data_IF_662160059736
#
_entry.id   IF_662160059736
#
_cell.length_a   1.000
_cell.length_b   1.000
_cell.length_c   1.000
_cell.angle_alpha   90.00
_cell.angle_beta   90.00
_cell.angle_gamma   90.00
#
_symmetry.space_group_name_H-M   'P 1'
#
loop_
_entity.id
_entity.type
_entity.pdbx_description
1 polymer ?
#
# COMPACT_ATOMS: atom_id res chain seq x y z
N UNK A 1 7.41 -8.53 10.07
CA UNK A 1 7.94 -9.67 10.01
C UNK A 1 9.78 -8.82 9.61
N UNK A 2 10.62 -10.17 10.14
CA UNK A 2 11.78 -10.22 10.03
C UNK A 2 12.56 -11.12 9.24
N UNK A 3 13.42 -10.81 8.10
CA UNK A 3 14.21 -11.63 7.00
C UNK A 3 15.20 -10.77 7.28
N UNK A 4 16.54 -11.52 7.36
CA UNK A 4 18.01 -10.86 7.19
C UNK A 4 17.98 -9.68 7.96
N UNK A 5 18.47 -8.74 7.33
CA UNK A 5 18.69 -7.26 7.42
C UNK A 5 17.00 -6.16 6.91
N UNK A 6 16.17 -7.15 7.23
CA UNK A 6 15.02 -6.47 6.79
C UNK A 6 14.06 -6.82 7.83
N UNK A 7 13.41 -5.89 7.95
CA UNK A 7 12.20 -5.62 8.75
C UNK A 7 10.99 -4.92 8.68
N UNK A 8 9.84 -5.93 8.54
CA UNK A 8 8.96 -5.24 7.74
C UNK A 8 7.79 -4.99 8.33
N UNK A 9 6.97 -3.83 8.63
CA UNK A 9 5.70 -3.37 9.37
C UNK A 9 4.58 -3.13 8.17
N UNK A 10 3.78 -4.34 8.79
CA UNK A 10 2.15 -4.03 8.07
C UNK A 10 1.73 -2.86 8.90
N UNK A 11 1.09 -1.90 7.89
CA UNK A 11 0.52 -0.95 8.14
C UNK A 11 -1.26 -0.38 7.39
N UNK A 12 -2.19 -0.40 8.94
CA UNK A 12 -3.48 0.05 8.11
C UNK A 12 -3.33 1.65 7.97
N UNK A 13 -3.85 2.44 7.11
CA UNK A 13 -3.62 3.68 6.38
C UNK A 13 -4.56 4.54 7.37
N UNK A 14 -5.46 4.16 8.28
CA UNK A 14 -6.71 4.68 8.65
C UNK A 14 -6.50 4.40 10.38
N UNK A 15 -5.28 3.38 11.03
CA UNK A 15 -4.66 2.87 12.35
C UNK A 15 -4.64 3.94 13.01
N UNK A 16 -4.51 4.34 14.15
CA UNK A 16 -3.97 4.86 14.93
C UNK A 16 -2.47 3.92 15.59
N UNK A 17 -2.99 3.08 15.90
CA UNK A 17 -1.97 2.11 15.88
C UNK A 17 -1.01 1.64 15.29
N UNK A 18 -0.89 2.22 13.71
CA UNK A 18 -0.14 2.00 12.99
C UNK A 18 1.18 3.07 12.64
N UNK A 19 0.26 4.23 13.35
CA UNK A 19 1.42 5.43 13.78
C UNK A 19 2.59 5.12 14.45
N UNK A 20 1.62 4.72 15.87
CA UNK A 20 3.03 4.66 16.95
C UNK A 20 4.18 3.46 16.64
N UNK A 21 2.90 2.21 16.17
CA UNK A 21 3.92 1.07 15.87
C UNK A 21 5.12 1.81 14.70
N UNK A 22 4.83 2.45 13.59
CA UNK A 22 5.92 2.73 13.31
C UNK A 22 6.79 4.19 13.78
N UNK A 23 6.47 4.81 14.33
CA UNK A 23 7.10 5.56 15.28
C UNK A 23 8.25 4.66 16.47
N UNK A 24 7.62 3.51 17.10
CA UNK A 24 8.62 2.92 18.20
C UNK A 24 8.98 2.52 17.59
N UNK A 25 8.97 1.73 16.70
CA UNK A 25 9.93 0.87 15.78
C UNK A 25 11.25 1.59 14.87
N UNK A 26 11.08 2.71 14.49
CA UNK A 26 12.06 3.95 14.35
C UNK A 26 12.82 4.17 15.39
N UNK A 27 12.49 4.73 16.62
CA UNK A 27 12.89 4.73 17.47
C UNK A 27 13.74 3.84 18.09
N UNK A 28 13.14 2.49 18.14
CA UNK A 28 13.90 1.60 19.09
C UNK A 28 14.76 1.13 18.22
N UNK A 29 14.59 0.63 16.75
CA UNK A 29 15.84 0.04 15.82
C UNK A 29 16.66 1.14 15.39
N UNK A 30 16.41 2.53 15.56
CA UNK A 30 17.01 3.22 14.36
C UNK A 30 17.79 2.79 13.12
N UNK A 31 17.05 2.39 12.53
CA UNK A 31 17.45 1.68 11.40
C UNK A 31 18.27 2.38 10.07
N UNK A 32 18.97 2.09 9.62
CA UNK A 32 19.87 2.83 8.36
C UNK A 32 19.60 2.90 7.35
N UNK A 33 18.05 2.70 6.85
CA UNK A 33 17.12 2.70 5.85
C UNK A 33 15.76 2.48 6.11
N UNK A 34 14.74 3.51 5.82
CA UNK A 34 13.88 3.22 6.10
C UNK A 34 13.07 3.16 4.46
N UNK A 35 12.79 2.50 4.40
CA UNK A 35 11.59 1.77 2.72
C UNK A 35 10.29 2.14 2.84
N UNK A 36 9.37 3.24 1.90
CA UNK A 36 8.08 3.24 2.19
C UNK A 36 7.32 2.72 1.00
N UNK A 37 6.20 2.44 1.18
CA UNK A 37 5.10 1.99 0.14
C UNK A 37 4.56 3.52 -0.97
N UNK A 38 5.77 4.11 -0.84
CA UNK A 38 5.65 5.34 -2.04
C UNK A 38 6.09 5.54 -3.35
N UNK A 39 5.52 6.10 -3.94
CA UNK A 39 6.36 6.58 -5.38
C UNK A 39 6.77 8.36 -5.45
N UNK A 40 7.49 8.63 -6.03
CA UNK A 40 7.70 10.05 -5.64
C UNK A 40 6.48 10.94 -5.87
N UNK A 41 5.39 10.86 -6.33
CA UNK A 41 4.35 11.59 -6.92
C UNK A 41 3.75 11.40 -5.61
N UNK A 42 3.45 10.53 -4.38
CA UNK A 42 3.06 10.35 -3.29
C UNK A 42 3.65 10.87 -2.21
N UNK A 43 4.99 10.63 -2.52
CA UNK A 43 5.80 11.26 -1.39
C UNK A 43 5.73 12.78 -1.70
N UNK A 44 5.72 13.49 -2.59
CA UNK A 44 5.67 14.74 -2.73
C UNK A 44 4.60 15.47 -2.16
N UNK A 45 3.27 14.77 -2.37
CA UNK A 45 1.76 15.23 -2.05
C UNK A 45 1.66 15.45 -0.71
N UNK A 46 2.42 14.00 0.02
CA UNK A 46 2.42 13.71 1.45
C UNK A 46 3.36 15.22 2.11
N UNK A 47 4.24 15.23 1.25
CA UNK A 47 5.44 16.66 2.48
C UNK A 47 4.85 17.83 1.81
N UNK A 48 4.41 18.15 1.09
CA UNK A 48 3.64 19.35 0.73
C UNK A 48 2.48 19.53 1.23
N UNK A 49 1.41 18.87 1.63
CA UNK A 49 0.16 18.70 2.21
C UNK A 49 -1.19 19.03 1.16
N UNK A 50 -0.58 18.68 -0.30
CA UNK A 50 -1.10 18.44 -1.53
C UNK A 50 -2.20 17.94 -1.32
N UNK A 51 -3.37 18.17 -1.24
CA UNK A 51 -4.80 16.89 -1.20
C UNK A 51 -4.89 17.27 -2.73
N UNK A 52 -3.99 16.36 -3.71
CA UNK A 52 -4.22 16.29 -5.02
C UNK A 52 -6.18 15.75 -5.26
N UNK A 53 -6.14 17.05 -5.39
CA UNK A 53 -7.59 16.87 -6.29
C UNK A 53 -7.87 16.50 -7.46
N UNK A 54 -8.26 15.27 -7.99
CA UNK A 54 -8.45 14.76 -9.43
C UNK A 54 -9.57 16.09 -10.23
N UNK A 55 -8.46 16.18 -11.31
CA UNK A 55 -9.08 17.18 -12.45
C UNK A 55 -9.44 16.24 -13.36
N UNK A 56 -10.41 16.43 -13.84
CA UNK A 56 -10.94 16.46 -15.35
C UNK A 56 -9.74 15.78 -15.94
N UNK A 57 -8.74 16.51 -16.65
CA UNK A 57 -7.32 16.20 -16.88
C UNK A 57 -6.46 14.84 -16.50
N UNK A 58 -7.07 14.57 -15.11
CA UNK A 58 -6.61 13.40 -14.81
C UNK A 58 -6.66 12.17 -15.76
N UNK A 59 -8.55 12.21 -16.67
CA UNK A 59 -8.95 11.18 -17.39
C UNK A 59 -7.95 11.07 -18.68
N UNK A 60 -7.35 11.88 -18.88
CA UNK A 60 -6.94 12.13 -20.18
C UNK A 60 -5.55 11.30 -19.81
N UNK A 61 -4.57 10.68 -18.30
CA UNK A 61 -3.19 10.34 -18.09
C UNK A 61 -3.80 8.78 -17.88
N UNK A 62 -5.06 8.50 -17.36
CA UNK A 62 -5.47 7.55 -16.35
C UNK A 62 -6.42 6.97 -16.75
N UNK A 63 -7.19 7.28 -17.95
CA UNK A 63 -8.38 7.14 -18.40
C UNK A 63 -9.63 7.17 -17.59
N UNK A 64 -10.85 7.10 -18.11
CA UNK A 64 -11.90 7.35 -17.00
C UNK A 64 -11.97 6.53 -16.20
N UNK A 65 -11.92 4.87 -16.85
CA UNK A 65 -11.95 3.73 -15.69
C UNK A 65 -11.09 4.07 -14.21
N UNK A 66 -9.71 4.38 -14.47
CA UNK A 66 -8.21 4.71 -13.84
C UNK A 66 -9.05 6.45 -12.47
N UNK A 67 -9.79 6.80 -13.46
CA UNK A 67 -10.23 8.23 -12.94
C UNK A 67 -11.46 7.92 -11.43
N UNK A 68 -12.46 7.14 -12.15
CA UNK A 68 -13.39 7.07 -11.51
C UNK A 68 -12.98 5.66 -9.99
N UNK A 69 -12.48 5.03 -10.52
CA UNK A 69 -11.67 3.85 -9.12
C UNK A 69 -11.07 5.08 -8.16
N UNK A 70 -9.76 6.03 -8.65
CA UNK A 70 -8.69 6.65 -8.04
C UNK A 70 -9.82 7.79 -7.08
N UNK A 71 -11.19 8.38 -7.88
CA UNK A 71 -12.03 8.96 -6.55
C UNK A 71 -13.18 8.35 -5.75
N UNK A 72 -13.32 7.22 -6.48
CA UNK A 72 -14.09 6.33 -5.20
C UNK A 72 -13.61 6.30 -3.95
N UNK A 73 -12.02 5.53 -4.38
CA UNK A 73 -10.96 5.46 -3.64
C UNK A 73 -10.88 6.16 -2.09
N UNK A 74 -10.51 7.42 -2.92
CA UNK A 74 -10.11 8.55 -1.92
C UNK A 74 -11.49 9.29 -1.40
N UNK A 75 -13.00 9.12 -1.74
CA UNK A 75 -14.21 9.30 -0.79
C UNK A 75 -14.50 8.14 0.47
N UNK A 76 -14.04 6.94 -0.40
CA UNK A 76 -14.02 5.68 0.85
C UNK A 76 -13.00 5.93 2.10
N UNK A 77 -11.70 6.34 1.56
CA UNK A 77 -10.76 6.64 2.45
C UNK A 77 -11.05 8.09 3.71
N UNK A 78 -11.32 8.90 2.90
CA UNK A 78 -11.52 10.33 3.84
C UNK A 78 -13.02 10.09 4.73
N UNK A 79 -13.95 8.92 4.43
CA UNK A 79 -15.02 8.71 5.07
C UNK A 79 -13.99 8.04 5.80
N UNK A 80 -13.60 6.99 6.05
CA UNK A 80 -12.79 5.81 6.77
C UNK A 80 -12.03 6.82 7.95
N UNK A 81 -11.38 7.61 7.31
CA UNK A 81 -10.20 8.35 8.15
C UNK A 81 -11.28 9.63 9.15
N UNK A 82 -12.20 9.90 8.94
CA UNK A 82 -13.06 11.41 9.44
C UNK A 82 -13.63 10.20 10.49
N UNK A 83 -14.00 8.94 10.53
CA UNK A 83 -14.88 7.95 11.00
C UNK A 83 -13.62 7.42 12.25
N UNK A 84 -12.47 7.46 12.13
CA UNK A 84 -11.28 6.94 12.79
C UNK A 84 -10.81 8.03 13.85
N UNK A 85 -10.73 9.23 13.05
CA UNK A 85 -9.95 10.70 13.33
C UNK A 85 -8.51 10.76 13.22
N UNK A 86 -8.22 9.73 11.90
CA UNK A 86 -6.91 9.86 11.53
C UNK A 86 -6.71 9.93 9.69
N UNK A 87 -5.76 10.77 9.52
CA UNK A 87 -5.48 11.05 8.11
C UNK A 87 -5.13 10.04 7.43
N UNK A 88 -5.35 9.41 5.95
CA UNK A 88 -4.35 8.80 5.12
C UNK A 88 -3.16 8.74 5.23
N UNK A 89 -2.58 7.90 5.51
CA UNK A 89 -0.65 8.18 5.32
C UNK A 89 -0.22 8.98 6.45
N UNK A 90 -0.82 9.07 7.75
CA UNK A 90 -0.22 9.97 8.66
C UNK A 90 0.82 8.98 9.25
N UNK A 91 1.09 7.31 9.12
CA UNK A 91 1.95 6.64 9.48
C UNK A 91 3.03 6.86 8.27
N UNK A 92 2.51 7.31 7.16
CA UNK A 92 3.87 7.51 6.07
C UNK A 92 4.52 8.73 6.57
N UNK A 93 3.78 9.58 6.59
CA UNK A 93 4.21 11.09 7.08
C UNK A 93 4.77 11.10 8.05
N UNK A 94 4.80 10.15 9.15
CA UNK A 94 5.23 10.30 10.77
C UNK A 94 6.88 9.56 10.56
N UNK A 95 6.72 8.62 9.59
CA UNK A 95 7.76 7.82 9.37
C UNK A 95 8.82 9.11 7.98
N UNK A 96 8.60 9.60 7.50
CA UNK A 96 8.95 10.78 6.81
C UNK A 96 9.92 11.47 7.36
N UNK A 97 8.94 12.28 8.39
CA UNK A 97 9.16 13.16 9.46
C UNK A 97 10.65 12.71 10.36
N UNK A 98 10.25 11.09 10.88
CA UNK A 98 11.63 10.78 11.90
C UNK A 98 12.70 10.42 11.01
N UNK A 99 12.63 10.07 10.15
CA UNK A 99 13.78 9.62 9.08
C UNK A 99 13.99 11.18 9.00
N UNK A 100 13.89 12.22 8.92
CA UNK A 100 14.35 13.60 8.30
C UNK A 100 15.14 14.00 10.06
N UNK A 101 14.47 13.79 10.88
CA UNK A 101 15.13 14.18 12.18
C UNK A 101 16.28 13.16 12.64
N UNK A 102 16.30 11.89 11.99
CA UNK A 102 17.02 11.01 12.27
C UNK A 102 18.62 11.34 10.75
N UNK A 103 18.47 11.97 10.24
CA UNK A 103 19.09 11.69 8.97
C UNK A 103 19.33 10.22 8.24
N UNK A 104 18.24 9.64 8.82
CA UNK A 104 18.23 8.19 8.07
C UNK A 104 17.73 8.55 6.70
N UNK A 105 18.20 7.62 5.55
CA UNK A 105 18.20 7.54 4.07
C UNK A 105 16.46 7.16 4.00
N UNK A 106 15.41 7.54 3.05
CA UNK A 106 14.30 7.21 2.81
C UNK A 106 14.78 6.15 1.14
N UNK A 107 14.14 5.20 1.04
CA UNK A 107 13.79 4.40 -0.08
C UNK A 107 12.09 4.58 -0.34
N UNK A 108 12.46 4.73 -1.78
CA UNK A 108 10.94 4.74 -2.09
C UNK A 108 10.73 3.50 -2.95
N UNK A 109 9.64 2.39 -2.59
CA UNK A 109 9.93 0.91 -3.33
C UNK A 109 8.86 0.48 -4.24
N UNK A 110 7.40 1.05 -3.95
CA UNK A 110 6.46 1.27 -4.71
C UNK A 110 6.95 2.05 -6.31
N UNK A 111 5.73 1.21 -6.81
CA UNK A 111 5.93 1.97 -8.75
C UNK A 111 4.81 3.19 -8.56
N UNK A 112 5.08 3.87 -9.37
CA UNK A 112 4.33 4.94 -9.76
C UNK A 112 3.04 4.84 -9.82
N UNK A 113 2.21 5.50 -9.27
CA UNK A 113 0.67 5.01 -9.11
C UNK A 113 -0.25 5.55 -10.36
N UNK A 114 0.16 6.48 -11.24
CA UNK A 114 -0.33 6.05 -12.27
C UNK A 114 -0.10 5.40 -13.51
N UNK A 115 0.78 4.38 -13.09
CA UNK A 115 1.23 3.04 -14.11
C UNK A 115 -0.02 2.19 -13.75
N UNK A 116 0.08 1.77 -12.03
CA UNK A 116 -1.11 1.45 -11.34
C UNK A 116 -2.46 2.02 -11.61
N UNK A 117 -2.94 2.74 -12.12
CA UNK A 117 -4.20 3.34 -12.73
C UNK A 117 -4.38 2.57 -13.72
N UNK A 118 -3.26 3.10 -14.90
CA UNK A 118 -3.32 3.01 -16.37
C UNK A 118 -3.59 1.79 -16.53
N UNK A 119 -3.06 0.32 -15.51
CA UNK A 119 -3.05 -0.77 -15.60
C UNK A 119 -4.56 -1.38 -15.49
N UNK A 120 -4.46 -1.06 -14.31
CA UNK A 120 -6.09 -1.24 -13.75
C UNK A 120 -7.24 -0.94 -14.60
N UNK A 121 -7.29 0.28 -15.17
CA UNK A 121 -8.29 0.41 -15.99
C UNK A 121 -8.23 0.12 -17.55
N UNK A 122 -6.85 -0.87 -17.74
CA UNK A 122 -6.99 -1.96 -18.82
C UNK A 122 -7.53 -3.33 -18.34
N UNK A 123 -7.08 -3.50 -17.33
CA UNK A 123 -7.33 -5.23 -16.69
C UNK A 123 -8.52 -5.45 -16.26
N UNK A 124 -9.54 -4.05 -16.28
CA UNK A 124 -10.81 -4.82 -16.18
C UNK A 124 -11.54 -5.30 -16.56
N UNK A 125 -12.42 -6.40 -16.77
CA UNK A 125 -13.35 -6.89 -17.38
C UNK A 125 -14.43 -6.61 -17.44
N UNK A 126 -15.57 -6.54 -18.51
CA UNK A 126 -16.77 -6.04 -18.37
C UNK A 126 -17.56 -6.56 -17.10
N UNK A 127 -17.28 -7.94 -17.14
CA UNK A 127 -17.61 -8.68 -15.88
C UNK A 127 -17.30 -7.73 -14.44
N UNK A 128 -16.21 -7.29 -14.35
CA UNK A 128 -15.51 -7.17 -12.80
C UNK A 128 -15.86 -5.75 -12.66
N UNK A 129 -16.46 -4.53 -14.16
CA UNK A 129 -17.02 -3.41 -14.24
C UNK A 129 -18.56 -3.51 -13.65
N UNK A 130 -19.50 -4.64 -14.16
CA UNK A 130 -20.81 -4.31 -13.52
C UNK A 130 -21.16 -4.66 -12.28
N UNK A 131 -20.19 -6.41 -11.63
CA UNK A 131 -20.13 -6.56 -10.57
C UNK A 131 -19.90 -5.43 -9.53
N UNK A 132 -18.76 -4.77 -9.86
CA UNK A 132 -18.65 -3.86 -8.95
C UNK A 132 -19.39 -2.28 -9.14
N UNK A 133 -20.31 -2.42 -9.61
CA UNK A 133 -21.20 -1.01 -10.48
C UNK A 133 -22.47 -1.52 -9.29
N UNK A 134 -22.75 -2.96 -9.02
CA UNK A 134 -23.91 -3.53 -8.75
C UNK A 134 -23.62 -3.75 -7.07
N UNK A 135 -22.06 -3.99 -6.59
CA UNK A 135 -21.93 -3.84 -5.45
C UNK A 135 -21.98 -2.63 -4.72
N UNK A 136 -21.51 -1.50 -5.36
CA UNK A 136 -21.20 -0.14 -5.04
C UNK A 136 -23.02 0.20 -4.80
N UNK A 137 -23.44 -0.22 -5.89
CA UNK A 137 -25.14 0.30 -5.68
C UNK A 137 -25.43 -0.43 -4.51
N UNK A 138 -25.20 -1.82 -3.77
CA UNK A 138 -25.92 -2.41 -3.19
C UNK A 138 -25.29 -1.60 -2.02
N UNK A 139 -24.51 -1.60 -1.38
CA UNK A 139 -23.53 -0.83 -0.33
C UNK A 139 -24.17 0.26 -0.48
N UNK A 140 -24.49 1.15 -1.60
CA UNK A 140 -25.04 2.65 -1.41
C UNK A 140 -26.67 2.55 -0.73
N UNK A 141 -27.61 1.67 -0.90
CA UNK A 141 -28.84 1.31 -1.09
C UNK A 141 -29.39 0.15 -0.11
N UNK A 142 -28.47 -0.95 -0.13
CA UNK A 142 -28.86 -1.76 1.44
C UNK A 142 -28.23 -1.22 2.63
N UNK A 143 -28.93 -0.85 3.12
CA UNK A 143 -28.69 -0.97 4.97
C UNK A 143 -28.47 -1.76 5.28
N UNK A 144 -26.73 -2.23 6.10
CA UNK A 144 -26.00 -2.40 7.33
C UNK A 144 -26.54 -4.23 7.13
N UNK A 145 -27.35 -4.69 6.71
CA UNK A 145 -27.27 -6.42 7.18
C UNK A 145 -27.20 -7.30 6.51
N UNK A 146 -26.38 -6.91 4.83
CA UNK A 146 -25.32 -8.06 4.42
C UNK A 146 -24.03 -7.57 4.37
N UNK A 147 -23.60 -6.81 4.70
CA UNK A 147 -22.10 -6.96 5.33
C UNK A 147 -22.06 -7.89 6.67
N UNK A 148 -22.63 -8.47 6.70
CA UNK A 148 -22.49 -9.66 7.87
C UNK A 148 -22.01 -10.78 7.71
N UNK A 149 -22.06 -11.35 6.08
CA UNK A 149 -21.24 -12.39 5.22
C UNK A 149 -20.30 -12.13 5.49
N UNK A 150 -19.69 -10.56 6.01
CA UNK A 150 -18.03 -10.03 5.46
C UNK A 150 -17.35 -10.66 6.77
N UNK A 151 -18.15 -10.70 7.98
CA UNK A 151 -17.34 -10.26 9.61
C UNK A 151 -16.65 -8.24 9.97
N UNK A 152 -17.16 -7.83 8.31
CA UNK A 152 -16.76 -6.80 8.77
C UNK A 152 -17.22 -5.69 9.85
N UNK A 153 -18.14 -6.31 10.26
CA UNK A 153 -18.94 -5.62 11.76
C UNK A 153 -18.07 -5.85 13.02
N UNK A 154 -17.29 -7.13 12.82
CA UNK A 154 -16.21 -7.13 13.85
C UNK A 154 -14.82 -6.83 13.69
N UNK A 155 -14.91 -6.22 12.66
CA UNK A 155 -12.81 -5.94 12.07
C UNK A 155 -13.24 -3.63 13.13
N UNK A 156 -12.43 -3.52 14.30
CA UNK A 156 -11.60 -2.53 14.92
C UNK A 156 -11.31 -1.74 13.72
N UNK A 157 -11.74 -1.14 13.01
CA UNK A 157 -10.84 -0.31 12.24
C UNK A 157 -10.04 0.90 12.82
N UNK A 158 -10.00 1.14 14.39
CA UNK A 158 -9.09 1.47 14.83
C UNK A 158 -7.67 0.93 14.99
N UNK A 159 -7.48 -0.43 14.60
CA UNK A 159 -6.59 -1.47 14.95
C UNK A 159 -6.17 -1.65 13.52
N UNK A 160 -4.93 -2.18 13.09
CA UNK A 160 -4.60 -3.34 12.04
C UNK A 160 -4.92 -4.77 12.53
N UNK A 161 -6.01 -5.04 11.66
CA UNK A 161 -6.41 -6.73 11.56
C UNK A 161 -5.41 -7.81 11.49
N UNK A 162 -5.56 -8.88 12.26
CA UNK A 162 -4.88 -9.78 12.12
C UNK A 162 -4.68 -10.50 10.39
N UNK A 163 -3.46 -10.76 10.40
CA UNK A 163 -2.69 -11.53 9.46
C UNK A 163 -3.83 -12.25 8.34
N UNK A 164 -4.50 -13.17 9.88
CA UNK A 164 -5.72 -14.63 9.48
C UNK A 164 -6.75 -13.61 8.44
N UNK A 165 -7.32 -12.26 9.37
CA UNK A 165 -8.63 -11.67 8.60
C UNK A 165 -7.93 -10.73 7.41
N UNK A 166 -6.77 -10.37 7.63
CA UNK A 166 -6.54 -9.84 6.03
C UNK A 166 -6.37 -11.01 4.61
N UNK A 167 -5.61 -12.12 5.57
CA UNK A 167 -5.99 -13.09 4.13
C UNK A 167 -7.08 -13.45 3.77
N UNK A 168 -7.85 -13.55 5.31
CA UNK A 168 -9.62 -13.84 4.65
C UNK A 168 -9.83 -13.24 4.01
N UNK A 169 -9.79 -11.68 3.81
CA UNK A 169 -10.43 -10.42 3.00
C UNK A 169 -9.84 -10.46 1.28
N UNK A 170 -8.77 -10.49 1.34
CA UNK A 170 -7.79 -10.83 0.36
C UNK A 170 -8.06 -11.98 -0.89
N UNK A 171 -8.15 -13.10 0.32
CA UNK A 171 -8.96 -14.14 -0.79
C UNK A 171 -10.33 -14.34 -1.50
N UNK A 172 -11.21 -13.66 -0.67
CA UNK A 172 -12.86 -13.22 -0.69
C UNK A 172 -12.45 -12.42 -1.82
N UNK A 173 -11.83 -11.36 -2.27
CA UNK A 173 -11.68 -10.22 -3.17
C UNK A 173 -10.88 -10.94 -4.60
N UNK A 174 -9.90 -11.51 -4.19
CA UNK A 174 -9.45 -12.39 -5.30
C UNK A 174 -10.77 -13.64 -6.43
N UNK A 175 -11.36 -13.85 -5.38
CA UNK A 175 -12.69 -14.45 -5.77
C UNK A 175 -13.31 -14.30 -6.52
N UNK A 176 -13.95 -12.27 -6.24
CA UNK A 176 -14.95 -11.95 -6.77
C UNK A 176 -14.71 -11.11 -7.97
N UNK A 177 -12.98 -10.37 -8.00
CA UNK A 177 -12.20 -9.33 -8.40
C UNK A 177 -10.99 -9.92 -8.82
N UNK A 178 -10.80 -11.01 -9.41
CA UNK A 178 -9.09 -11.17 -9.72
C UNK A 178 -8.08 -10.30 -10.62
N UNK A 179 -9.05 -9.70 -11.74
CA UNK A 179 -7.83 -8.59 -12.04
C UNK A 179 -7.98 -7.55 -11.02
N UNK A 180 -8.73 -6.79 -10.15
CA UNK A 180 -8.30 -6.02 -9.07
C UNK A 180 -7.33 -6.38 -8.15
N UNK A 181 -7.27 -7.77 -7.89
CA UNK A 181 -6.17 -8.21 -6.86
C UNK A 181 -5.05 -8.41 -7.51
N UNK A 182 -4.66 -8.48 -8.65
CA UNK A 182 -3.66 -8.90 -9.52
C UNK A 182 -3.19 -7.57 -9.83
N UNK A 183 -3.90 -6.12 -10.49
CA UNK A 183 -2.93 -5.06 -10.43
C UNK A 183 -2.77 -4.36 -9.39
N UNK A 184 -3.47 -4.52 -7.83
CA UNK A 184 -3.55 -3.79 -7.00
C UNK A 184 -2.58 -4.39 -5.86
N UNK A 185 -2.26 -5.67 -6.35
CA UNK A 185 -1.97 -6.23 -4.71
C UNK A 185 -0.62 -7.13 -5.33
N UNK A 186 -1.01 -7.77 -6.52
CA UNK A 186 0.38 -9.05 -6.91
C UNK A 186 1.31 -7.96 -7.93
N UNK A 187 1.00 -7.38 -8.81
CA UNK A 187 1.98 -6.82 -9.32
C UNK A 187 2.92 -5.28 -8.45
N UNK A 188 1.95 -5.18 -7.64
CA UNK A 188 2.57 -4.13 -6.68
C UNK A 188 3.63 -4.98 -5.75
N UNK A 189 2.99 -6.07 -4.96
CA UNK A 189 3.74 -6.65 -4.37
C UNK A 189 5.40 -7.52 -5.00
N UNK A 190 5.01 -7.59 -6.19
CA UNK A 190 6.02 -8.27 -7.31
C UNK A 190 7.21 -7.21 -7.26
N UNK A 191 6.46 -5.89 -7.53
CA UNK A 191 8.02 -4.76 -7.44
C UNK A 191 8.32 -4.11 -6.72
N UNK A 192 7.35 -4.20 -4.95
CA UNK A 192 8.41 -3.62 -3.98
C UNK A 192 9.35 -4.85 -3.50
N UNK A 193 9.03 -6.68 -3.42
CA UNK A 193 9.69 -7.23 -3.11
C UNK A 193 11.17 -7.35 -3.88
N UNK A 194 11.18 -6.67 -5.51
CA UNK A 194 12.24 -6.96 -6.45
C UNK A 194 13.16 -5.58 -5.54
N UNK A 195 12.63 -4.21 -5.46
CA UNK A 195 13.10 -3.16 -4.67
C UNK A 195 13.87 -3.92 -3.44
N UNK A 196 12.87 -3.89 -2.87
CA UNK A 196 13.57 -4.25 -1.25
C UNK A 196 14.85 -5.31 -1.29
N UNK A 197 14.09 -6.61 -2.06
CA UNK A 197 15.80 -7.56 -2.15
C UNK A 197 16.95 -6.64 -3.10
N UNK A 198 16.71 -5.40 -3.80
CA UNK A 198 18.10 -5.21 -4.47
C UNK A 198 18.58 -4.32 -3.37
N UNK A 199 17.87 -3.25 -2.86
CA UNK A 199 17.75 -2.24 -1.68
C UNK A 199 19.42 -3.50 -0.13
N UNK A 200 18.76 -4.59 0.29
CA UNK A 200 19.22 -5.63 0.86
C UNK A 200 20.17 -5.87 0.66
N UNK A 201 20.90 -6.43 -1.00
CA UNK A 201 22.13 -6.83 -1.30
C UNK A 201 23.01 -5.70 -1.58
N UNK A 202 22.23 -4.39 -1.95
CA UNK A 202 23.03 -3.05 -1.73
C UNK A 202 24.18 -2.43 -0.44
N UNK A 203 23.21 -3.38 0.30
CA UNK A 203 23.47 -2.45 1.62
C UNK A 203 22.86 -3.33 2.97
N UNK A 204 24.01 -4.61 2.88
CA UNK A 204 24.05 -5.83 3.75
C UNK A 204 24.41 -5.02 5.43
N UNK A 205 25.29 -4.17 5.58
CA UNK A 205 25.47 -3.38 6.48
C UNK A 205 24.12 -3.12 7.29
N UNK A 206 23.56 -2.80 6.31
CA UNK A 206 22.06 -1.53 7.33
C UNK A 206 21.02 -2.32 7.18
N UNK A 207 20.53 -2.45 8.89
CA UNK A 207 19.42 -2.47 8.65
C UNK A 207 18.28 -2.04 8.19
N UNK A 208 17.39 -1.95 7.58
CA UNK A 208 16.17 -1.75 6.55
C UNK A 208 15.14 -1.65 7.17
N UNK A 209 14.18 -0.75 7.42
CA UNK A 209 12.85 -0.72 8.04
C UNK A 209 11.75 -0.62 6.87
N UNK A 210 11.31 -1.53 6.38
CA UNK A 210 10.01 -1.04 5.35
C UNK A 210 8.79 -1.15 6.09
N UNK A 211 8.11 -0.17 5.27
CA UNK A 211 6.47 0.75 5.99
C UNK A 211 5.64 0.12 4.86
N UNK A 212 4.92 -0.88 5.29
CA UNK A 212 3.73 -1.23 3.91
C UNK A 212 2.34 -1.28 4.01
N UNK A 213 1.75 -0.92 3.52
CA UNK A 213 0.22 -1.86 4.02
C UNK A 213 -0.19 -3.57 4.10
N UNK A 214 -0.52 -3.61 5.28
CA UNK A 214 -0.74 -4.52 5.99
C UNK A 214 -1.45 -6.24 4.91
N UNK A 215 -1.95 -5.75 4.16
CA UNK A 215 -2.05 -6.79 3.04
C UNK A 215 -0.92 -6.88 2.16
N UNK A 216 -0.07 -6.08 2.44
CA UNK A 216 1.11 -6.81 1.03
C UNK A 216 2.50 -7.45 2.24
N UNK A 217 2.69 -7.45 3.72
CA UNK A 217 3.50 -7.63 4.02
C UNK A 217 4.11 -9.22 3.97
N UNK A 218 3.05 -9.98 4.51
CA UNK A 218 3.37 -11.40 4.05
C UNK A 218 3.79 -12.01 2.64
N UNK A 219 3.03 -11.34 1.84
CA UNK A 219 3.22 -11.63 0.86
C UNK A 219 4.92 -11.21 0.18
N UNK A 220 5.04 -9.83 0.35
CA UNK A 220 6.29 -9.48 -0.17
C UNK A 220 7.57 -10.27 0.40
N UNK A 221 7.61 -10.62 2.16
CA UNK A 221 8.51 -11.70 2.52
C UNK A 221 8.46 -12.94 1.66
N UNK A 222 7.70 -13.43 1.45
CA UNK A 222 7.50 -14.61 0.55
C UNK A 222 8.29 -14.46 -0.61
N UNK A 223 7.99 -13.41 -1.63
CA UNK A 223 8.57 -13.31 -3.13
C UNK A 223 9.83 -13.34 -2.35
N UNK A 224 10.67 -12.04 -1.42
CA UNK A 224 11.63 -11.85 -1.20
C UNK A 224 12.80 -13.50 -1.09
N UNK A 225 12.29 -14.16 -0.02
CA UNK A 225 12.29 -15.67 0.20
C UNK A 225 12.83 -16.46 -1.13
N UNK A 226 11.31 -16.66 -1.68
CA UNK A 226 11.76 -17.14 -3.01
C UNK A 226 13.06 -16.82 -4.41
N UNK A 227 13.00 -15.52 -4.73
CA UNK A 227 14.10 -15.12 -5.11
C UNK A 227 15.70 -15.25 -4.53
N UNK A 228 15.51 -15.34 -3.27
CA UNK A 228 17.23 -15.72 -2.34
C UNK A 228 17.57 -16.76 -2.67
N UNK A 229 17.02 -17.63 -3.17
CA UNK A 229 16.73 -19.01 -3.57
C UNK A 229 17.45 -19.10 -5.16
N UNK A 230 16.92 -18.53 -5.97
CA UNK A 230 16.89 -18.11 -7.10
C UNK A 230 18.17 -17.19 -7.48
N UNK A 231 19.33 -17.69 -7.23
CA UNK A 231 20.51 -16.69 -8.15
C UNK A 231 19.97 -16.15 -9.17
N UNK A 232 19.45 -14.86 -9.67
CA UNK A 232 19.14 -14.06 -10.64
C UNK A 232 19.85 -12.73 -10.14
N UNK A 233 20.80 -12.34 -11.08
CA UNK A 233 21.79 -11.00 -11.18
C UNK A 233 20.98 -10.10 -11.94
N UNK A 234 20.47 -9.52 -10.79
CA UNK A 234 19.85 -7.84 -11.55
C UNK A 234 20.35 -7.08 -11.59
N UNK A 235 21.49 -6.32 -12.53
CA UNK A 235 22.16 -4.97 -12.83
C UNK A 235 20.78 -3.71 -12.80
N UNK A 236 20.45 -2.93 -12.08
CA UNK A 236 19.78 -2.32 -12.27
C UNK A 236 20.27 -0.76 -11.73
N UNK A 237 20.69 0.20 -12.55
CA UNK A 237 21.23 1.46 -12.17
C UNK A 237 20.17 2.02 -11.71
N UNK A 238 19.98 2.60 -10.34
CA UNK A 238 19.19 3.52 -9.76
C UNK A 238 20.05 4.88 -9.81
N UNK A 239 19.96 5.64 -10.65
CA UNK A 239 20.30 7.12 -11.11
C UNK A 239 20.23 7.42 -10.26
N UNK A 240 20.79 8.25 -8.88
CA UNK A 240 20.58 9.01 -7.71
C UNK A 240 19.63 10.04 -8.08
N UNK A 241 18.90 10.35 -6.97
CA UNK A 241 18.67 12.25 -7.08
C UNK A 241 17.81 12.14 -5.74
N UNK A 242 18.66 12.19 -4.87
CA UNK A 242 18.32 13.89 -3.64
C UNK A 242 18.92 13.76 -2.66
#
# INVERSE_FOLDING_TARGET
>A
MRYKNLNIIGTSHIARQSIDSVKNTILEEKPGIIALELDKNRLYGLMHNQKRKLSISDISRIGFKGFLFSWIGSVIQKKLGDYVGVAPGSEMKTAIRLAKKQKTRIALIDQNIEITLKRFSRALTWKEKWRLLVDIFKGAVLKKNELEDLDIKKIDLTKVPTQEVIRKLINKMRQRYPNICRVLIDERNNIMAKNLALLMNENPEKNILAVVGAGHEEEIITLIKKDSGNKISYSLSFKNSI
#
